data_IF_080754388103
#
_entry.id   IF_080754388103
#
_cell.length_a   1.000
_cell.length_b   1.000
_cell.length_c   1.000
_cell.angle_alpha   90.00
_cell.angle_beta   90.00
_cell.angle_gamma   90.00
#
_symmetry.space_group_name_H-M   'P 1'
#
loop_
_entity.id
_entity.type
_entity.pdbx_description
1 polymer ?
#
# COMPACT_ATOMS: atom_id res chain seq x y z
N UNK A 1 17.86 30.59 12.04
CA UNK A 1 16.98 31.02 12.05
C UNK A 1 15.68 30.44 13.22
N UNK A 2 15.17 30.86 14.39
CA UNK A 2 13.83 29.70 15.04
C UNK A 2 12.56 30.17 14.01
N UNK A 3 11.51 29.56 13.82
CA UNK A 3 10.89 29.04 13.69
C UNK A 3 9.69 30.16 14.70
N UNK A 4 8.97 31.06 13.93
CA UNK A 4 7.78 31.80 15.16
C UNK A 4 6.16 31.82 14.11
N UNK A 5 5.35 31.22 15.21
CA UNK A 5 4.04 31.58 14.95
C UNK A 5 3.22 32.45 16.31
N UNK A 6 2.81 33.51 15.72
CA UNK A 6 1.70 34.48 16.81
C UNK A 6 2.23 35.04 17.90
N UNK A 7 4.01 35.13 17.56
CA UNK A 7 4.67 35.84 19.02
C UNK A 7 5.26 34.66 19.76
N UNK A 8 5.17 33.08 19.72
CA UNK A 8 5.67 32.03 20.03
C UNK A 8 6.99 31.73 19.35
N UNK A 9 7.80 31.50 19.80
CA UNK A 9 8.52 30.95 19.50
C UNK A 9 8.68 29.08 19.46
N UNK A 10 8.99 28.57 18.24
CA UNK A 10 9.37 26.80 18.21
C UNK A 10 10.28 26.51 18.41
N UNK A 11 10.31 25.51 19.43
CA UNK A 11 11.74 24.46 19.35
C UNK A 11 11.07 23.76 18.15
N UNK A 12 12.28 23.35 17.10
CA UNK A 12 12.06 22.67 15.64
C UNK A 12 13.21 22.02 16.47
N UNK A 13 12.37 20.21 16.59
CA UNK A 13 12.98 18.99 16.63
C UNK A 13 13.06 18.84 15.35
N UNK A 14 14.24 18.94 14.64
CA UNK A 14 14.71 17.89 13.44
C UNK A 14 14.91 16.41 13.07
N UNK A 15 13.79 15.61 12.86
CA UNK A 15 13.76 14.58 12.85
C UNK A 15 15.28 13.57 12.56
N UNK A 16 16.30 13.56 13.04
CA UNK A 16 17.75 12.73 12.49
C UNK A 16 17.33 11.23 11.40
N UNK A 17 16.57 11.76 10.26
CA UNK A 17 16.30 10.57 9.71
C UNK A 17 17.57 10.39 8.89
N UNK A 18 17.95 8.69 8.81
CA UNK A 18 19.11 9.37 7.46
C UNK A 18 18.38 8.52 6.50
N UNK A 19 18.99 9.40 5.39
CA UNK A 19 18.81 9.63 4.02
C UNK A 19 19.64 8.89 2.88
N UNK A 20 19.37 7.71 1.94
CA UNK A 20 19.99 7.61 0.97
C UNK A 20 19.42 8.16 -0.18
N UNK A 21 20.83 8.41 -0.72
CA UNK A 21 20.85 8.95 -2.65
C UNK A 21 20.21 7.41 -3.17
N UNK A 22 19.33 7.61 -3.81
CA UNK A 22 18.69 6.66 -4.54
C UNK A 22 19.83 6.74 -5.97
N UNK A 23 19.61 5.59 -6.74
CA UNK A 23 20.01 5.60 -8.46
C UNK A 23 19.32 6.03 -9.22
N UNK A 24 18.12 7.17 -8.92
CA UNK A 24 17.36 7.68 -10.09
C UNK A 24 17.87 8.81 -9.77
N UNK A 25 18.62 9.44 -10.88
CA UNK A 25 18.61 11.15 -10.94
C UNK A 25 19.13 11.59 -12.40
N UNK A 26 18.96 13.22 -12.63
CA UNK A 26 18.58 13.67 -13.45
C UNK A 26 19.25 15.28 -13.49
N UNK A 27 18.71 15.51 -14.33
CA UNK A 27 18.62 17.51 -14.68
C UNK A 27 17.73 18.17 -14.91
N UNK A 28 17.20 18.69 -13.53
CA UNK A 28 15.99 19.73 -13.61
C UNK A 28 16.39 21.22 -13.86
N UNK A 29 16.20 21.92 -14.42
CA UNK A 29 16.25 23.41 -15.15
C UNK A 29 17.46 23.32 -14.85
N UNK A 30 18.39 22.77 -15.29
CA UNK A 30 20.00 23.13 -15.13
C UNK A 30 20.44 22.65 -14.20
N UNK A 31 19.89 22.45 -12.81
CA UNK A 31 20.13 22.21 -12.05
C UNK A 31 20.13 20.52 -11.62
N UNK A 32 21.51 19.74 -11.11
CA UNK A 32 21.04 18.37 -10.69
C UNK A 32 20.26 17.92 -9.65
N UNK A 33 19.39 17.41 -10.08
CA UNK A 33 18.28 16.66 -9.30
C UNK A 33 18.68 14.89 -8.98
N UNK A 34 18.65 14.62 -7.90
CA UNK A 34 18.65 13.23 -7.57
C UNK A 34 17.43 12.94 -6.65
N UNK A 35 16.84 11.73 -6.33
CA UNK A 35 15.84 11.00 -5.78
C UNK A 35 16.52 10.82 -3.99
N UNK A 36 15.93 10.93 -3.53
CA UNK A 36 16.50 10.87 -1.96
C UNK A 36 15.25 10.20 -1.33
N UNK A 37 15.85 8.97 -0.50
CA UNK A 37 14.47 8.65 0.40
C UNK A 37 15.36 7.84 1.82
N UNK A 38 14.69 7.52 2.48
CA UNK A 38 14.76 6.98 4.30
C UNK A 38 15.12 5.79 3.74
N UNK A 39 16.74 5.35 4.12
CA UNK A 39 16.92 4.38 4.27
C UNK A 39 16.49 3.26 5.18
N UNK A 40 15.58 3.88 6.36
CA UNK A 40 14.63 3.16 6.85
C UNK A 40 12.77 3.84 6.98
N UNK A 41 11.91 2.78 6.86
CA UNK A 41 10.42 3.06 6.36
C UNK A 41 9.88 3.51 8.19
N UNK A 42 9.85 4.80 8.64
CA UNK A 42 9.58 5.38 10.18
C UNK A 42 8.51 4.23 10.49
N UNK A 43 8.24 3.85 11.50
CA UNK A 43 6.84 3.10 12.05
C UNK A 43 6.78 3.86 12.85
N UNK A 44 4.89 4.55 12.19
CA UNK A 44 4.45 5.62 12.74
C UNK A 44 3.35 5.08 14.48
N UNK A 45 3.39 5.90 15.18
CA UNK A 45 2.81 5.47 16.46
C UNK A 45 1.48 6.44 16.52
N UNK A 46 0.03 5.71 16.79
CA UNK A 46 -0.62 6.58 17.04
C UNK A 46 -0.86 7.17 18.52
N UNK A 47 -1.67 8.45 18.60
CA UNK A 47 -1.59 9.15 19.78
C UNK A 47 -2.91 8.19 20.47
N UNK A 48 -2.42 7.56 22.04
CA UNK A 48 -3.31 6.44 22.76
C UNK A 48 -4.60 7.36 22.90
N UNK A 49 -4.67 8.55 23.15
CA UNK A 49 -5.96 9.43 23.54
C UNK A 49 -7.15 10.04 22.85
N UNK A 50 -6.89 9.67 21.26
CA UNK A 50 -8.06 9.48 20.07
C UNK A 50 -8.79 8.51 19.58
N UNK A 51 -10.00 8.63 20.03
CA UNK A 51 -10.79 7.53 19.61
C UNK A 51 -11.82 8.07 18.43
N UNK A 52 -12.54 7.38 17.95
CA UNK A 52 -13.71 8.06 17.22
C UNK A 52 -14.48 6.70 16.56
N UNK A 53 -15.93 6.53 17.13
CA UNK A 53 -16.55 5.44 17.43
C UNK A 53 -15.84 3.71 17.65
N UNK A 54 -15.18 3.75 19.06
CA UNK A 54 -14.12 2.85 19.94
C UNK A 54 -13.40 2.57 18.83
N UNK A 55 -12.70 3.51 17.91
CA UNK A 55 -11.22 3.26 16.99
C UNK A 55 -10.46 4.11 17.26
N UNK A 56 -9.29 3.51 17.76
CA UNK A 56 -8.20 4.63 17.85
C UNK A 56 -7.92 5.23 16.60
N UNK A 57 -7.27 6.79 16.39
CA UNK A 57 -7.09 7.36 15.52
C UNK A 57 -6.31 8.49 15.67
N UNK A 58 -4.88 8.52 14.71
CA UNK A 58 -4.05 10.16 15.13
C UNK A 58 -3.92 10.72 13.65
N UNK A 59 -4.64 12.52 13.36
CA UNK A 59 -4.24 12.61 12.37
C UNK A 59 -2.57 13.23 11.80
N UNK A 60 -1.79 13.40 13.11
CA UNK A 60 -0.52 13.23 13.32
C UNK A 60 0.23 11.92 14.01
N UNK A 61 0.27 10.83 13.63
CA UNK A 61 1.43 9.99 14.73
C UNK A 61 2.44 10.11 14.96
N UNK A 62 3.55 10.04 16.03
CA UNK A 62 4.68 10.37 16.25
C UNK A 62 5.29 9.18 15.67
N UNK A 63 6.83 9.69 15.17
CA UNK A 63 7.72 8.93 14.15
C UNK A 63 8.70 8.24 15.66
N UNK A 64 9.15 6.78 16.09
CA UNK A 64 9.90 6.02 16.30
C UNK A 64 11.01 6.00 15.51
N UNK A 65 12.21 6.52 16.23
CA UNK A 65 13.51 6.40 15.63
C UNK A 65 14.35 5.25 15.57
N UNK A 66 14.01 5.34 16.79
CA UNK A 66 15.13 3.82 17.50
C UNK A 66 14.52 2.37 17.43
N UNK A 67 15.06 1.44 16.87
CA UNK A 67 14.62 0.10 17.11
C UNK A 67 14.88 -0.36 18.40
N UNK A 68 13.67 -0.11 18.79
CA UNK A 68 13.41 -1.02 20.20
C UNK A 68 13.45 -2.42 20.21
N UNK A 69 14.92 -2.77 20.05
CA UNK A 69 15.30 -4.05 20.45
C UNK A 69 14.65 -4.65 21.29
N UNK A 70 13.84 -5.85 21.69
CA UNK A 70 13.79 -6.65 22.68
C UNK A 70 11.92 -6.32 23.73
N UNK A 71 11.17 -5.77 22.68
CA UNK A 71 9.45 -5.98 23.45
C UNK A 71 9.04 -6.91 22.21
N UNK A 72 8.98 -8.19 23.12
CA UNK A 72 7.98 -9.71 22.50
C UNK A 72 7.15 -9.00 22.49
N UNK A 73 5.92 -8.05 21.88
CA UNK A 73 4.79 -7.52 21.76
C UNK A 73 3.79 -9.23 22.26
N UNK A 74 3.09 -9.73 22.59
CA UNK A 74 1.73 -10.50 22.62
C UNK A 74 0.84 -9.88 21.32
N UNK A 75 1.51 -9.81 20.27
CA UNK A 75 0.64 -9.77 19.16
C UNK A 75 -0.32 -10.72 19.09
N UNK A 76 -1.33 -11.08 19.38
CA UNK A 76 -1.99 -11.84 19.58
C UNK A 76 -2.79 -11.53 17.79
N UNK A 77 -2.14 -12.32 16.91
CA UNK A 77 -2.65 -12.74 15.82
C UNK A 77 -3.93 -13.51 15.57
N UNK A 78 -4.85 -12.83 16.28
CA UNK A 78 -6.18 -13.01 16.05
C UNK A 78 -6.13 -12.92 14.59
N UNK A 79 -6.00 -14.17 13.80
CA UNK A 79 -6.34 -14.21 12.82
C UNK A 79 -7.65 -13.76 12.29
N UNK A 80 -7.63 -12.34 11.21
CA UNK A 80 -8.77 -12.08 11.34
C UNK A 80 -9.92 -13.06 10.93
N UNK A 81 -10.81 -12.96 11.48
CA UNK A 81 -12.48 -13.78 11.79
C UNK A 81 -12.70 -13.43 10.31
N UNK A 82 -11.86 -14.70 9.13
CA UNK A 82 -12.35 -14.51 8.09
C UNK A 82 -13.66 -14.74 8.18
N UNK A 83 -14.68 -13.74 8.11
CA UNK A 83 -15.93 -14.13 7.41
C UNK A 83 -16.28 -14.52 5.90
N UNK A 84 -15.46 -15.91 5.77
CA UNK A 84 -16.21 -15.97 4.56
C UNK A 84 -17.59 -16.36 4.35
N UNK A 85 -17.76 -15.35 3.80
CA UNK A 85 -19.40 -15.27 2.72
C UNK A 85 -18.73 -16.11 1.77
N UNK A 86 -19.19 -16.68 1.52
CA UNK A 86 -18.94 -18.14 0.23
C UNK A 86 -19.75 -17.14 -0.76
N UNK A 87 -21.00 -16.16 -0.62
CA UNK A 87 -21.69 -15.02 -1.61
C UNK A 87 -20.44 -14.43 -2.17
N UNK A 88 -19.33 -13.61 -1.38
CA UNK A 88 -18.46 -12.61 -2.12
C UNK A 88 -17.31 -13.81 -2.73
N UNK A 89 -16.87 -14.68 -1.94
CA UNK A 89 -16.26 -15.25 -3.21
C UNK A 89 -16.67 -15.87 -4.76
N UNK A 90 -18.37 -15.99 -4.42
CA UNK A 90 -19.14 -16.24 -5.94
C UNK A 90 -19.16 -15.39 -6.89
N UNK A 91 -19.69 -14.06 -6.07
CA UNK A 91 -19.74 -12.83 -6.62
C UNK A 91 -18.58 -12.17 -7.51
N UNK A 92 -17.12 -12.23 -6.80
CA UNK A 92 -16.01 -12.17 -7.47
C UNK A 92 -15.70 -13.56 -8.51
N UNK A 93 -16.52 -14.68 -8.22
CA UNK A 93 -15.20 -15.24 -9.60
C UNK A 93 -16.52 -15.21 -10.59
N UNK A 94 -17.95 -14.89 -10.49
CA UNK A 94 -18.74 -14.65 -11.65
C UNK A 94 -18.21 -12.91 -12.63
N UNK A 95 -17.94 -12.16 -11.62
CA UNK A 95 -17.37 -11.14 -12.01
C UNK A 95 -16.45 -11.38 -13.24
N UNK A 96 -15.08 -12.46 -12.47
CA UNK A 96 -13.81 -12.48 -13.45
C UNK A 96 -14.77 -13.38 -14.63
N UNK A 97 -15.32 -14.12 -14.03
CA UNK A 97 -15.73 -15.03 -15.74
C UNK A 97 -16.35 -13.58 -16.61
N UNK A 98 -17.45 -13.22 -16.37
CA UNK A 98 -17.85 -11.91 -16.99
C UNK A 98 -17.13 -10.90 -18.21
N UNK A 99 -15.91 -10.48 -16.83
CA UNK A 99 -14.69 -9.63 -17.60
C UNK A 99 -14.02 -10.83 -19.07
N UNK A 100 -13.83 -11.77 -18.49
CA UNK A 100 -13.14 -12.65 -19.53
C UNK A 100 -13.91 -12.87 -20.73
N UNK A 101 -14.97 -13.50 -20.76
CA UNK A 101 -16.29 -13.37 -21.55
C UNK A 101 -16.23 -12.23 -22.68
N UNK A 102 -16.19 -11.04 -22.22
CA UNK A 102 -16.43 -9.76 -22.73
C UNK A 102 -15.07 -9.59 -23.58
N UNK A 103 -13.84 -9.67 -22.82
CA UNK A 103 -12.81 -9.47 -23.22
C UNK A 103 -12.18 -10.15 -24.81
N UNK A 104 -12.92 -11.97 -24.09
CA UNK A 104 -12.96 -13.19 -25.68
C UNK A 104 -13.69 -12.43 -26.90
N UNK A 105 -14.94 -11.75 -26.71
CA UNK A 105 -15.75 -11.08 -27.64
C UNK A 105 -15.04 -10.44 -28.19
N UNK A 106 -14.65 -9.31 -27.43
CA UNK A 106 -14.03 -7.98 -28.13
C UNK A 106 -12.08 -7.93 -29.07
N UNK A 107 -11.46 -9.80 -28.77
CA UNK A 107 -10.73 -9.89 -29.07
C UNK A 107 -11.12 -10.88 -30.60
N UNK A 108 -12.29 -10.99 -30.72
CA UNK A 108 -12.64 -12.40 -31.95
C UNK A 108 -13.08 -11.27 -32.66
N UNK A 109 -13.84 -9.86 -32.27
CA UNK A 109 -14.61 -9.02 -33.01
C UNK A 109 -13.09 -8.01 -33.49
N UNK A 110 -12.18 -8.61 -33.11
CA UNK A 110 -11.11 -7.55 -33.23
C UNK A 110 -9.75 -8.42 -34.35
N UNK A 111 -10.10 -9.68 -34.21
CA UNK A 111 -9.16 -11.10 -34.83
C UNK A 111 -8.18 -11.01 -34.67
N UNK A 112 -7.53 -10.56 -32.79
CA UNK A 112 -6.43 -10.87 -32.22
C UNK A 112 -6.35 -12.21 -31.92
N UNK A 113 -5.68 -13.21 -32.10
CA UNK A 113 -5.77 -14.65 -32.35
C UNK A 113 -4.91 -14.71 -31.02
N UNK A 114 -3.41 -13.86 -30.69
CA UNK A 114 -2.54 -14.20 -29.82
C UNK A 114 -3.35 -13.78 -28.61
N UNK A 115 -4.41 -12.72 -28.12
CA UNK A 115 -4.90 -12.39 -26.78
C UNK A 115 -6.72 -13.54 -27.01
N UNK A 116 -6.50 -14.25 -27.71
CA UNK A 116 -7.80 -15.35 -27.86
C UNK A 116 -7.29 -16.30 -27.20
N UNK A 117 -6.10 -16.69 -27.77
CA UNK A 117 -4.95 -17.64 -26.94
C UNK A 117 -4.99 -17.63 -25.64
N UNK A 118 -4.01 -16.56 -24.86
CA UNK A 118 -3.88 -15.92 -24.02
C UNK A 118 -5.19 -15.83 -22.93
N UNK A 119 -6.50 -15.34 -23.41
CA UNK A 119 -7.58 -15.40 -22.62
C UNK A 119 -8.32 -17.09 -22.34
N UNK A 120 -8.16 -17.97 -23.43
CA UNK A 120 -7.97 -19.28 -23.42
C UNK A 120 -7.59 -19.72 -22.24
N UNK A 121 -6.21 -19.49 -22.01
CA UNK A 121 -5.28 -20.17 -21.36
C UNK A 121 -6.04 -19.87 -19.53
N UNK A 122 -6.02 -18.50 -19.49
CA UNK A 122 -6.59 -18.21 -18.15
C UNK A 122 -8.15 -18.71 -18.13
N UNK A 123 -8.52 -18.66 -19.17
CA UNK A 123 -9.86 -19.71 -18.61
C UNK A 123 -9.76 -20.92 -18.31
N UNK A 124 -9.32 -21.53 -18.64
CA UNK A 124 -8.51 -23.22 -18.57
C UNK A 124 -8.32 -23.40 -16.99
N UNK A 125 -6.97 -22.29 -16.21
CA UNK A 125 -6.19 -21.71 -15.46
C UNK A 125 -7.77 -21.26 -13.97
N UNK A 126 -8.09 -20.69 -14.46
CA UNK A 126 -9.59 -20.33 -13.49
C UNK A 126 -10.32 -21.80 -12.96
N UNK A 127 -10.75 -22.72 -14.50
CA UNK A 127 -11.31 -23.65 -14.21
C UNK A 127 -10.08 -24.95 -12.68
N UNK A 128 -9.40 -24.82 -13.08
CA UNK A 128 -8.50 -25.64 -12.16
C UNK A 128 -8.21 -25.34 -10.83
N UNK A 129 -7.78 -23.80 -10.61
CA UNK A 129 -7.71 -23.22 -9.07
C UNK A 129 -8.86 -23.65 -8.44
N UNK A 130 -10.40 -23.61 -8.86
CA UNK A 130 -11.94 -23.51 -8.26
C UNK A 130 -12.38 -25.02 -7.92
N UNK A 131 -11.41 -26.30 -8.21
CA UNK A 131 -11.23 -27.60 -7.48
C UNK A 131 -10.75 -28.06 -6.42
#
# INVERSE_FOLDING_TARGET
MKLSYRGVAYETDPLGLEINEGDIGGKYRGQDWKYHYPRHMPQLQPKLHRQYRGVAYSSRPNFMTEPTTSLSCPVSHTQPTVIISDEVSQVHLETIRRRLERRLEIALANGDDQLINLLKQEYVDLKLNNV
#
